data_IF_087812194475
#
_entry.id   IF_087812194475
#
_cell.length_a   1.000
_cell.length_b   1.000
_cell.length_c   1.000
_cell.angle_alpha   90.00
_cell.angle_beta   90.00
_cell.angle_gamma   90.00
#
_symmetry.space_group_name_H-M   'P 1'
#
loop_
_entity.id
_entity.type
_entity.pdbx_description
1 polymer ?
#
# COMPACT_ATOMS: atom_id res chain seq x y z
N UNK A 1 -17.94 16.98 -4.58
CA UNK A 1 -16.57 16.41 -5.29
C UNK A 1 -15.92 14.97 -4.73
N UNK A 2 -15.84 14.05 -5.33
CA UNK A 2 -15.46 12.58 -4.84
C UNK A 2 -14.47 12.02 -5.39
N UNK A 3 -13.70 11.16 -4.07
CA UNK A 3 -12.33 10.27 -4.17
C UNK A 3 -12.85 9.19 -4.11
N UNK A 4 -11.94 8.38 -4.99
CA UNK A 4 -11.50 6.74 -4.02
C UNK A 4 -10.38 6.36 -3.44
N UNK A 5 -10.65 5.84 -2.17
CA UNK A 5 -9.96 5.58 -1.52
C UNK A 5 -10.09 3.68 -0.67
N UNK A 6 -8.54 3.18 -1.42
CA UNK A 6 -8.47 1.46 -1.04
C UNK A 6 -7.49 1.49 -0.06
N UNK A 7 -7.54 1.14 1.25
CA UNK A 7 -7.11 0.31 1.91
C UNK A 7 -6.39 -0.42 1.65
N UNK A 8 -4.15 -0.31 2.04
CA UNK A 8 -3.40 -1.92 1.82
C UNK A 8 -3.61 -1.97 3.65
N UNK A 9 -3.70 -3.52 3.20
CA UNK A 9 -3.98 -3.93 4.92
C UNK A 9 -2.81 -4.99 4.84
N UNK A 10 -1.85 -5.17 5.82
CA UNK A 10 -0.39 -6.67 5.31
C UNK A 10 -0.85 -7.33 7.05
N UNK A 11 -0.76 -8.78 7.09
CA UNK A 11 -1.14 -8.93 8.20
C UNK A 11 -1.59 -8.58 9.37
N UNK A 12 -2.90 -7.73 8.85
CA UNK A 12 -4.10 -7.25 9.60
C UNK A 12 -3.75 -5.61 10.16
N UNK A 13 -2.70 -5.00 9.48
CA UNK A 13 -2.06 -4.08 10.03
C UNK A 13 -2.49 -2.84 8.34
N UNK A 14 -2.63 -1.70 8.68
CA UNK A 14 -2.87 -0.62 7.29
C UNK A 14 -1.54 -0.29 7.59
N UNK A 15 -1.09 -0.41 6.16
CA UNK A 15 -0.06 -0.04 5.80
C UNK A 15 -0.14 1.23 5.13
N UNK A 16 -0.83 1.71 4.20
CA UNK A 16 -1.27 3.15 3.26
C UNK A 16 -2.39 2.78 2.55
N UNK A 17 -2.85 3.93 1.82
CA UNK A 17 -3.76 3.95 1.13
C UNK A 17 -3.93 4.21 -0.71
N UNK A 18 -4.39 3.54 -1.17
CA UNK A 18 -4.61 4.14 -2.78
C UNK A 18 -5.70 4.75 -2.93
N UNK A 19 -4.98 6.37 -3.29
CA UNK A 19 -5.98 7.13 -3.46
C UNK A 19 -6.17 7.24 -5.29
N UNK A 20 -7.16 7.39 -5.80
CA UNK A 20 -7.48 7.91 -7.54
C UNK A 20 -8.74 8.69 -7.59
N UNK A 21 -8.02 9.47 -8.24
CA UNK A 21 -8.96 10.24 -8.82
C UNK A 21 -9.87 11.59 -8.08
N UNK A 22 -10.06 12.55 -8.96
CA UNK A 22 -11.14 13.59 -8.26
C UNK A 22 -12.36 13.51 -9.25
N UNK A 23 -13.53 13.47 -9.00
CA UNK A 23 -14.75 13.37 -10.32
C UNK A 23 -15.78 13.76 -9.37
N UNK A 24 -17.37 13.88 -10.38
CA UNK A 24 -18.48 13.76 -10.09
C UNK A 24 -19.41 12.44 -10.32
N UNK A 25 -20.55 11.96 -9.34
CA UNK A 25 -21.77 11.23 -10.37
C UNK A 25 -21.65 12.24 -11.49
N UNK A 26 -22.18 11.61 -12.51
CA UNK A 26 -23.31 12.12 -13.85
C UNK A 26 -24.54 12.42 -13.83
N UNK A 27 -24.80 11.62 -12.67
CA UNK A 27 -26.37 11.36 -11.13
C UNK A 27 -26.95 12.63 -10.78
N UNK A 28 -25.41 13.47 -10.44
CA UNK A 28 -25.59 14.72 -9.25
C UNK A 28 -25.24 16.09 -9.99
N UNK A 29 -25.78 17.23 -9.85
CA UNK A 29 -25.95 18.33 -9.85
C UNK A 29 -24.91 18.72 -9.60
N UNK A 30 -23.90 20.10 -10.32
CA UNK A 30 -22.63 20.64 -9.76
C UNK A 30 -23.67 21.90 -9.05
N UNK A 31 -23.27 22.45 -7.66
CA UNK A 31 -23.37 23.52 -7.21
C UNK A 31 -22.77 24.78 -7.70
N UNK A 32 -23.15 25.26 -8.75
CA UNK A 32 -22.22 26.52 -9.47
C UNK A 32 -21.88 27.64 -8.19
N UNK A 33 -22.84 28.15 -7.39
CA UNK A 33 -22.94 29.27 -6.66
C UNK A 33 -21.93 28.60 -5.32
N UNK A 34 -21.71 27.53 -5.05
CA UNK A 34 -20.43 27.07 -3.92
C UNK A 34 -19.57 27.11 -4.64
N UNK A 35 -19.19 26.64 -5.80
CA UNK A 35 -17.69 26.75 -6.40
C UNK A 35 -17.47 27.91 -6.91
N UNK A 36 -18.24 28.89 -7.09
CA UNK A 36 -18.22 30.39 -7.46
C UNK A 36 -17.95 31.36 -5.98
N UNK A 37 -18.62 31.21 -4.88
CA UNK A 37 -18.45 31.69 -3.94
C UNK A 37 -16.87 31.02 -3.46
N UNK A 38 -16.19 30.03 -3.74
CA UNK A 38 -14.89 29.62 -3.26
C UNK A 38 -13.89 30.32 -4.09
N UNK A 39 -13.89 30.62 -5.47
CA UNK A 39 -13.52 31.28 -6.70
C UNK A 39 -13.25 32.51 -5.81
N UNK A 40 -14.18 33.16 -5.35
CA UNK A 40 -14.41 34.87 -4.74
C UNK A 40 -13.44 34.64 -3.81
N UNK A 41 -13.77 33.71 -2.69
CA UNK A 41 -13.28 33.86 -1.40
C UNK A 41 -11.74 33.87 -1.04
N UNK A 42 -11.19 32.74 -2.45
CA UNK A 42 -9.86 32.60 -2.46
C UNK A 42 -9.40 33.58 -3.66
N UNK A 43 -10.12 34.72 -4.13
CA UNK A 43 -9.13 35.15 -5.26
C UNK A 43 -8.92 34.68 -6.46
N UNK A 44 -9.44 33.34 -6.95
CA UNK A 44 -9.57 33.10 -8.04
C UNK A 44 -10.52 33.77 -9.20
N UNK A 45 -9.86 33.66 -10.66
CA UNK A 45 -10.47 34.14 -11.71
C UNK A 45 -12.15 33.13 -12.04
N UNK A 46 -13.43 33.91 -11.51
CA UNK A 46 -14.48 33.01 -11.80
C UNK A 46 -15.01 32.32 -12.87
N UNK A 47 -14.81 32.74 -14.52
CA UNK A 47 -14.59 32.26 -15.05
C UNK A 47 -13.22 30.67 -15.41
N UNK A 48 -12.24 31.45 -15.01
CA UNK A 48 -11.26 30.04 -15.24
C UNK A 48 -11.60 28.86 -14.16
N UNK A 49 -12.08 29.17 -13.33
CA UNK A 49 -12.21 28.13 -12.74
C UNK A 49 -13.35 27.46 -12.53
N UNK A 50 -14.50 28.09 -13.35
CA UNK A 50 -15.45 27.01 -13.58
C UNK A 50 -15.07 26.33 -14.59
N UNK A 51 -14.61 26.76 -15.44
CA UNK A 51 -13.57 25.82 -16.80
C UNK A 51 -13.25 25.00 -16.48
N UNK A 52 -12.23 25.45 -15.07
CA UNK A 52 -11.34 24.12 -14.57
C UNK A 52 -12.41 22.96 -14.20
N UNK A 53 -13.16 23.28 -13.79
CA UNK A 53 -14.75 22.61 -12.77
C UNK A 53 -15.15 21.38 -13.92
N UNK A 54 -15.39 22.08 -15.20
CA UNK A 54 -16.14 21.73 -16.28
C UNK A 54 -15.03 20.57 -16.54
N UNK A 55 -14.16 20.60 -16.67
CA UNK A 55 -12.87 19.80 -17.30
C UNK A 55 -12.97 18.34 -15.99
N UNK A 56 -13.60 18.48 -14.99
CA UNK A 56 -13.42 17.31 -14.23
C UNK A 56 -14.07 16.16 -14.45
N UNK A 57 -13.76 15.18 -14.46
CA UNK A 57 -14.82 14.14 -15.34
C UNK A 57 -15.78 13.74 -14.45
N UNK A 58 -17.38 13.23 -15.22
CA UNK A 58 -18.32 13.33 -14.71
C UNK A 58 -18.44 11.59 -14.65
N UNK A 59 -18.43 11.02 -13.80
CA UNK A 59 -18.51 9.12 -14.02
C UNK A 59 -20.30 8.48 -13.26
N UNK A 60 -20.58 7.65 -14.19
CA UNK A 60 -21.18 6.85 -13.65
C UNK A 60 -20.85 5.81 -12.45
N UNK A 61 -22.21 5.61 -11.29
CA UNK A 61 -21.83 4.48 -9.85
C UNK A 61 -21.53 3.56 -10.60
N UNK A 62 -21.78 2.79 -11.72
CA UNK A 62 -21.16 1.40 -12.33
C UNK A 62 -19.56 2.07 -12.71
N UNK A 63 -19.60 2.93 -13.19
CA UNK A 63 -17.86 2.93 -13.51
C UNK A 63 -16.72 3.23 -12.28
N UNK A 64 -17.63 3.95 -11.07
CA UNK A 64 -16.98 3.71 -9.80
C UNK A 64 -16.78 2.52 -9.21
N UNK A 65 -18.10 2.06 -9.76
CA UNK A 65 -17.74 0.43 -8.99
C UNK A 65 -16.77 -0.24 -9.58
N UNK A 66 -16.79 -0.35 -10.65
CA UNK A 66 -15.35 -1.30 -11.42
C UNK A 66 -14.26 -0.81 -11.55
N UNK A 67 -14.03 0.13 -11.26
CA UNK A 67 -12.74 1.17 -10.43
C UNK A 67 -12.88 0.21 -9.70
N UNK A 68 -13.12 0.34 -8.30
CA UNK A 68 -13.40 -0.07 -7.04
C UNK A 68 -12.86 -1.05 -6.98
N UNK A 69 -13.59 -2.29 -8.18
CA UNK A 69 -13.42 -3.54 -8.01
C UNK A 69 -11.72 -3.69 -8.20
N UNK A 70 -11.30 -3.12 -9.05
CA UNK A 70 -10.17 -2.87 -9.88
C UNK A 70 -8.62 -2.32 -8.83
N UNK A 71 -9.02 -1.46 -7.97
CA UNK A 71 -8.31 -0.89 -6.63
C UNK A 71 -8.13 -2.02 -6.06
N UNK A 72 -9.47 -2.95 -5.39
CA UNK A 72 -9.09 -3.57 -4.23
C UNK A 72 -8.64 -5.20 -4.33
N UNK A 73 -8.48 -5.56 -5.76
CA UNK A 73 -7.86 -6.64 -6.45
C UNK A 73 -6.19 -5.60 -6.19
N UNK A 74 -5.60 -4.80 -6.52
CA UNK A 74 -4.42 -4.25 -6.74
C UNK A 74 -4.54 -4.38 -5.09
N UNK A 75 -4.55 -3.45 -4.53
CA UNK A 75 -4.54 -3.70 -3.11
C UNK A 75 -4.11 -5.07 -2.14
N UNK A 76 -5.13 -5.74 -2.37
CA UNK A 76 -5.15 -7.25 -2.31
C UNK A 76 -3.84 -7.63 -2.55
N UNK A 77 -3.87 -7.42 -3.88
CA UNK A 77 -2.12 -7.90 -4.68
C UNK A 77 -0.79 -7.68 -4.29
N UNK A 78 -0.65 -6.09 -3.24
CA UNK A 78 -0.06 -5.31 -2.79
C UNK A 78 0.15 -6.01 -1.18
N UNK A 79 -1.13 -6.46 -0.49
CA UNK A 79 -1.10 -7.31 0.32
C UNK A 79 -0.59 -8.64 0.41
N UNK A 80 -0.75 -9.24 -0.52
CA UNK A 80 -0.27 -10.58 -0.33
C UNK A 80 1.24 -10.70 -0.61
N UNK A 81 1.65 -9.54 -1.62
CA UNK A 81 3.34 -9.63 -1.59
C UNK A 81 3.90 -8.99 -0.83
N UNK A 82 3.47 -7.71 0.26
CA UNK A 82 3.90 -7.97 1.34
C UNK A 82 4.34 -8.28 2.54
N UNK A 83 2.72 -9.66 2.42
CA UNK A 83 2.87 -10.60 3.50
C UNK A 83 4.13 -11.45 3.21
N UNK A 84 3.94 -11.76 1.74
CA UNK A 84 5.16 -12.66 1.28
C UNK A 84 6.68 -12.36 1.82
N UNK A 85 6.65 -11.16 1.51
CA UNK A 85 8.00 -10.20 1.62
C UNK A 85 8.43 -10.41 2.77
N UNK A 86 7.57 -10.18 4.57
CA UNK A 86 7.83 -10.51 5.94
C UNK A 86 8.07 -12.01 5.95
N UNK A 87 7.30 -12.34 5.40
CA UNK A 87 7.70 -14.08 6.18
C UNK A 87 9.19 -14.53 5.23
N UNK A 88 9.59 -14.29 4.17
CA UNK A 88 10.70 -14.42 3.76
C UNK A 88 11.58 -14.11 4.26
N UNK A 89 11.98 -12.77 4.86
CA UNK A 89 12.57 -12.00 5.85
C UNK A 89 13.12 -12.91 7.01
N UNK A 90 11.66 -13.24 7.58
CA UNK A 90 12.06 -14.21 8.92
C UNK A 90 12.50 -15.71 8.75
N UNK A 91 12.10 -16.13 7.69
CA UNK A 91 12.88 -17.27 7.20
C UNK A 91 14.49 -17.24 6.95
N UNK A 92 14.84 -15.98 6.77
CA UNK A 92 16.51 -15.78 6.08
C UNK A 92 17.07 -15.87 7.74
N UNK A 93 16.23 -14.75 8.19
CA UNK A 93 16.95 -14.29 9.71
C UNK A 93 16.86 -15.84 10.33
N UNK A 94 15.95 -16.64 10.47
CA UNK A 94 16.05 -18.13 11.47
C UNK A 94 17.01 -18.73 10.74
N UNK A 95 17.53 -18.97 9.22
CA UNK A 95 18.15 -19.79 8.35
C UNK A 95 19.62 -19.49 8.92
N UNK A 96 19.85 -18.48 8.90
CA UNK A 96 21.18 -17.70 9.30
C UNK A 96 21.45 -18.27 11.02
N UNK A 97 20.60 -17.83 11.74
CA UNK A 97 20.68 -18.16 13.16
C UNK A 97 20.95 -19.55 12.80
N UNK A 98 20.18 -20.73 12.48
CA UNK A 98 20.92 -22.02 12.49
C UNK A 98 22.07 -22.40 11.76
N UNK A 99 22.46 -21.57 10.85
CA UNK A 99 23.81 -21.82 10.25
C UNK A 99 24.99 -21.24 11.55
N UNK A 100 24.86 -20.51 12.07
CA UNK A 100 25.68 -19.91 13.10
C UNK A 100 25.76 -20.80 14.00
N UNK A 101 24.53 -21.50 14.60
CA UNK A 101 24.57 -22.57 15.67
C UNK A 101 25.00 -23.98 15.38
N UNK A 102 24.95 -24.59 13.52
CA UNK A 102 25.57 -25.30 13.48
C UNK A 102 27.17 -25.37 13.02
N UNK A 103 27.81 -24.38 12.45
CA UNK A 103 29.20 -23.56 12.44
C UNK A 103 29.38 -23.83 14.05
N UNK A 104 29.00 -23.34 14.76
CA UNK A 104 29.89 -23.24 16.48
C UNK A 104 29.10 -25.17 17.40
N UNK A 105 28.85 -25.44 17.08
CA UNK A 105 28.30 -27.25 17.34
C UNK A 105 29.68 -27.75 16.82
N UNK A 106 29.83 -27.53 15.27
CA UNK A 106 30.65 -28.39 14.71
C UNK A 106 32.18 -27.82 15.56
N UNK A 107 32.69 -26.68 15.65
CA UNK A 107 33.92 -26.02 16.42
C UNK A 107 34.31 -26.72 17.07
N UNK A 108 32.83 -26.58 18.22
CA UNK A 108 32.95 -27.75 19.91
C UNK A 108 33.43 -28.72 19.53
N UNK A 109 32.44 -29.76 18.52
CA UNK A 109 32.94 -31.09 18.31
C UNK A 109 34.13 -31.11 17.78
N UNK A 110 34.81 -30.61 17.17
CA UNK A 110 36.33 -30.69 16.50
C UNK A 110 37.30 -30.55 17.74
N UNK A 111 37.30 -29.68 18.48
CA UNK A 111 37.96 -29.44 19.90
C UNK A 111 37.76 -30.61 20.42
N UNK A 112 36.96 -30.88 21.15
CA UNK A 112 36.51 -31.95 21.62
C UNK A 112 37.59 -33.11 21.19
N UNK A 113 36.81 -33.84 20.26
CA UNK A 113 37.68 -34.58 19.49
C UNK A 113 39.46 -34.66 19.76
N UNK A 114 39.77 -33.59 19.63
CA UNK A 114 41.69 -32.94 19.51
C UNK A 114 42.16 -33.07 20.93
N UNK A 115 41.50 -32.48 21.73
CA UNK A 115 41.64 -33.20 23.35
C UNK A 115 41.18 -34.61 23.19
N UNK A 116 40.59 -35.37 23.26
CA UNK A 116 40.50 -36.78 23.42
C UNK A 116 41.30 -37.91 22.93
N UNK A 117 42.17 -37.27 22.01
CA UNK A 117 43.07 -37.88 20.99
C UNK A 117 44.56 -37.47 21.93
N UNK A 118 44.55 -36.31 22.56
CA UNK A 118 45.90 -36.09 23.08
C UNK A 118 46.07 -36.88 24.43
N UNK A 119 45.33 -37.32 24.88
CA UNK A 119 44.78 -37.63 26.59
C UNK A 119 44.86 -39.41 26.26
N UNK A 120 45.31 -39.85 25.17
CA UNK A 120 45.70 -41.46 25.33
C UNK A 120 46.95 -41.87 24.64
#
# INVERSE_FOLDING_TARGET
MWDIVTPIIVDGKHIGNIFSGQFFFDDEPLDYELFLSQARKYGFNEEEYIAALEKVPRLSRETVENSMSFFMKLANMLSQLGHSNIKLAQLLEERDTLVDKLEKNREDLDRAQAVGNIGS
#
